data_IF_209232610767
#
_entry.id   IF_209232610767
#
_cell.length_a   1.000
_cell.length_b   1.000
_cell.length_c   1.000
_cell.angle_alpha   90.00
_cell.angle_beta   90.00
_cell.angle_gamma   90.00
#
_symmetry.space_group_name_H-M   'P 1'
#
loop_
_entity.id
_entity.type
_entity.pdbx_description
1 polymer ?
#
# COMPACT_ATOMS: atom_id res chain seq x y z
N UNK A 1 56.51 20.11 54.50
CA UNK A 1 54.55 20.29 53.69
C UNK A 1 54.80 20.50 52.37
N UNK A 2 54.45 19.26 51.59
CA UNK A 2 54.63 18.84 50.26
C UNK A 2 53.19 20.28 49.69
N UNK A 3 54.09 21.29 48.66
CA UNK A 3 52.81 21.83 48.25
C UNK A 3 52.42 20.97 47.20
N UNK A 4 50.78 21.20 46.93
CA UNK A 4 50.59 20.77 45.66
C UNK A 4 50.26 21.33 44.82
N UNK A 5 51.02 20.56 43.65
CA UNK A 5 51.44 21.71 42.38
C UNK A 5 49.86 21.38 41.55
N UNK A 6 48.91 22.09 41.27
CA UNK A 6 47.91 21.88 40.44
C UNK A 6 47.93 22.74 39.14
N UNK A 7 48.29 21.77 38.10
CA UNK A 7 48.19 22.47 36.46
C UNK A 7 46.83 23.24 36.38
N UNK A 8 47.49 24.44 35.99
CA UNK A 8 46.45 25.31 35.50
C UNK A 8 45.65 25.13 33.91
N UNK A 9 44.82 24.51 34.12
CA UNK A 9 43.99 24.02 32.72
C UNK A 9 43.91 25.13 32.02
N UNK A 10 43.03 24.71 30.78
CA UNK A 10 42.46 25.96 29.48
C UNK A 10 41.08 25.66 29.88
N UNK A 11 40.44 26.85 29.68
CA UNK A 11 39.22 26.74 29.22
C UNK A 11 38.68 27.22 28.43
N UNK A 12 37.69 26.37 27.82
CA UNK A 12 36.97 26.46 26.50
C UNK A 12 36.06 27.72 26.64
N UNK A 13 35.81 28.48 25.35
CA UNK A 13 34.75 29.57 25.46
C UNK A 13 33.68 28.55 24.13
N UNK A 14 32.46 28.59 24.63
CA UNK A 14 31.31 27.65 23.81
C UNK A 14 31.37 29.07 22.34
N UNK A 15 31.49 30.19 22.64
CA UNK A 15 30.72 31.14 21.57
C UNK A 15 32.13 31.25 20.38
N UNK A 16 32.99 31.80 20.81
CA UNK A 16 34.06 31.96 20.60
C UNK A 16 35.02 30.25 20.26
N UNK A 17 34.68 29.44 19.78
CA UNK A 17 35.13 28.14 20.08
C UNK A 17 36.90 28.44 20.12
N UNK A 18 37.61 28.96 21.19
CA UNK A 18 38.60 28.49 22.00
C UNK A 18 39.58 28.62 22.82
N UNK A 19 40.03 27.84 23.38
CA UNK A 19 40.93 27.60 24.70
C UNK A 19 41.44 28.85 24.96
N UNK A 20 41.18 29.10 26.19
CA UNK A 20 41.69 30.45 26.95
C UNK A 20 42.91 29.70 28.24
N UNK A 21 43.72 30.35 28.52
CA UNK A 21 44.28 30.52 29.96
C UNK A 21 43.41 30.26 31.16
N UNK A 22 43.31 29.59 32.09
CA UNK A 22 42.59 29.51 33.14
C UNK A 22 42.85 30.57 34.38
N UNK A 23 43.21 32.22 33.87
CA UNK A 23 43.61 33.33 34.60
C UNK A 23 42.07 34.02 34.45
N UNK A 24 41.35 34.13 35.99
CA UNK A 24 40.21 34.76 36.29
C UNK A 24 40.41 36.55 35.29
N UNK A 25 41.71 36.93 34.91
CA UNK A 25 41.43 38.27 34.21
C UNK A 25 42.02 38.04 33.11
N UNK A 26 42.14 36.67 32.10
CA UNK A 26 42.08 36.63 30.79
C UNK A 26 40.49 36.49 30.63
N UNK A 27 40.15 35.37 31.44
CA UNK A 27 38.25 34.93 30.98
C UNK A 27 37.77 36.31 30.62
N UNK A 28 38.20 36.90 32.02
CA UNK A 28 37.21 38.42 31.97
C UNK A 28 37.42 39.15 30.76
N UNK A 29 38.64 39.61 30.11
CA UNK A 29 38.99 40.50 29.31
C UNK A 29 38.82 39.35 27.73
N UNK A 30 38.37 38.60 27.49
CA UNK A 30 37.78 37.46 26.45
C UNK A 30 36.38 37.63 26.43
N UNK A 31 35.34 37.28 27.33
CA UNK A 31 34.27 37.91 27.87
C UNK A 31 33.25 39.35 27.24
N UNK A 32 34.34 40.08 28.14
CA UNK A 32 34.35 41.70 27.72
C UNK A 32 34.68 42.02 26.03
N UNK A 33 35.53 41.10 26.04
CA UNK A 33 35.71 41.34 24.34
C UNK A 33 34.16 41.53 23.45
N UNK A 34 34.90 42.56 22.02
CA UNK A 34 34.13 42.18 21.00
C UNK A 34 33.87 41.92 20.34
N UNK A 35 34.47 40.46 20.24
CA UNK A 35 34.22 39.20 19.39
C UNK A 35 33.67 38.45 19.73
N UNK A 36 33.65 38.45 21.42
CA UNK A 36 32.59 37.17 22.09
C UNK A 36 31.28 37.64 21.76
N UNK A 37 31.00 39.28 22.39
CA UNK A 37 29.67 39.88 21.99
C UNK A 37 29.54 40.04 21.13
N UNK A 38 29.98 39.89 19.76
CA UNK A 38 29.62 40.14 18.65
C UNK A 38 28.80 38.43 18.70
N UNK A 39 29.76 37.37 18.97
CA UNK A 39 29.75 36.15 18.65
C UNK A 39 28.19 35.82 19.11
N UNK A 40 28.14 36.08 20.37
CA UNK A 40 26.82 35.99 21.07
C UNK A 40 25.47 36.49 20.12
N UNK A 41 25.65 37.99 20.17
CA UNK A 41 24.57 38.44 19.53
C UNK A 41 24.31 38.16 18.00
N UNK A 42 25.21 37.67 17.44
CA UNK A 42 24.83 36.81 15.99
C UNK A 42 24.23 35.48 16.61
N UNK A 43 24.41 34.47 17.69
CA UNK A 43 23.97 33.28 18.25
C UNK A 43 22.78 33.43 18.69
N UNK A 44 22.39 34.43 19.11
CA UNK A 44 20.79 34.62 19.92
C UNK A 44 19.64 35.18 18.47
N UNK A 45 20.62 36.04 17.35
CA UNK A 45 19.65 36.39 16.05
C UNK A 45 19.19 35.50 15.14
N UNK A 46 20.68 34.59 15.20
CA UNK A 46 20.46 32.98 14.79
C UNK A 46 19.61 32.51 15.04
N UNK A 47 18.95 32.16 16.79
CA UNK A 47 18.27 31.95 17.25
C UNK A 47 17.02 31.58 16.98
N UNK A 48 16.86 33.07 16.80
CA UNK A 48 15.36 34.12 16.80
C UNK A 48 14.72 33.74 15.35
N UNK A 49 16.13 33.92 14.42
CA UNK A 49 15.50 33.60 12.98
C UNK A 49 15.22 32.09 12.66
N UNK A 50 16.12 31.39 13.24
CA UNK A 50 15.67 30.06 13.32
C UNK A 50 14.28 29.48 13.65
N UNK A 51 13.92 30.08 15.36
CA UNK A 51 12.44 29.73 15.69
C UNK A 51 11.52 30.67 14.54
N UNK A 52 11.64 31.56 13.80
CA UNK A 52 10.52 32.24 12.86
C UNK A 52 10.35 31.21 12.01
N UNK A 53 11.45 30.85 11.26
CA UNK A 53 11.81 30.50 10.09
C UNK A 53 11.05 28.91 10.56
N UNK A 54 10.93 28.37 11.40
CA UNK A 54 10.40 27.07 12.09
C UNK A 54 9.04 26.81 11.89
N UNK A 55 8.67 27.94 12.52
CA UNK A 55 7.41 28.64 12.96
C UNK A 55 6.59 28.47 11.17
N UNK A 56 6.86 29.30 10.87
CA UNK A 56 6.58 29.86 9.27
C UNK A 56 6.60 28.17 8.24
N UNK A 57 7.21 27.26 8.75
CA UNK A 57 7.62 26.42 8.25
C UNK A 57 6.77 25.32 8.31
N UNK A 58 6.20 25.26 9.65
CA UNK A 58 5.52 24.05 10.72
C UNK A 58 3.95 24.67 9.91
N UNK A 59 3.56 26.13 9.94
CA UNK A 59 2.63 26.81 9.22
C UNK A 59 1.80 26.65 7.51
N UNK A 60 3.29 26.62 7.14
CA UNK A 60 3.03 25.54 5.61
C UNK A 60 2.82 24.79 5.62
N UNK A 61 3.55 23.71 5.89
CA UNK A 61 3.25 22.06 6.35
C UNK A 61 1.59 22.03 6.81
N UNK A 62 1.00 22.87 7.72
CA UNK A 62 -0.40 22.70 8.56
C UNK A 62 -1.06 23.22 7.26
N UNK A 63 -0.96 24.31 6.61
CA UNK A 63 -2.04 24.58 5.47
C UNK A 63 -1.88 23.67 4.24
N UNK A 64 -0.57 22.97 3.98
CA UNK A 64 -0.46 21.89 2.87
C UNK A 64 -1.43 20.80 3.15
N UNK A 65 -1.12 20.04 4.68
CA UNK A 65 -2.15 19.08 5.06
C UNK A 65 -3.46 19.78 5.20
N UNK A 66 -3.84 20.59 5.22
CA UNK A 66 -5.77 21.28 5.39
C UNK A 66 -5.84 21.10 3.91
N UNK A 67 -5.35 21.40 3.11
CA UNK A 67 -5.63 21.40 1.30
C UNK A 67 -5.46 19.76 0.87
N UNK A 68 -4.55 19.46 1.21
CA UNK A 68 -4.62 17.83 1.16
C UNK A 68 -6.18 17.19 1.59
N UNK A 69 -6.24 17.44 2.77
CA UNK A 69 -7.74 16.52 3.47
C UNK A 69 -8.82 16.91 2.91
N UNK A 70 -8.71 18.59 2.51
CA UNK A 70 -10.26 19.08 1.62
C UNK A 70 -10.18 18.27 0.54
N UNK A 71 -8.71 18.27 -0.18
CA UNK A 71 -9.52 17.39 -1.36
C UNK A 71 -9.56 16.13 -0.87
N UNK A 72 -8.99 15.25 -0.25
CA UNK A 72 -9.31 13.67 -0.21
C UNK A 72 -10.72 13.93 0.52
N UNK A 73 -11.28 14.27 1.39
CA UNK A 73 -12.54 14.67 1.72
C UNK A 73 -13.56 14.91 0.77
N UNK A 74 -13.63 15.58 -0.57
CA UNK A 74 -14.04 15.76 -1.84
C UNK A 74 -14.01 14.47 -2.59
N UNK A 75 -12.75 13.81 -2.67
CA UNK A 75 -12.27 12.50 -3.41
C UNK A 75 -13.17 11.71 -2.71
N UNK A 76 -13.20 11.17 -0.99
CA UNK A 76 -14.47 10.52 -1.03
C UNK A 76 -15.84 10.38 -0.58
N UNK A 77 -16.37 11.68 -1.14
CA UNK A 77 -17.75 12.17 -0.92
C UNK A 77 -18.25 11.78 -2.16
N UNK A 78 -17.37 11.89 -3.16
CA UNK A 78 -17.45 11.90 -4.55
C UNK A 78 -17.50 10.16 -4.88
N UNK A 79 -16.69 9.49 -4.44
CA UNK A 79 -16.47 7.84 -4.24
C UNK A 79 -17.22 7.43 -3.24
N UNK A 80 -18.41 7.73 -2.37
CA UNK A 80 -19.38 7.59 -2.30
C UNK A 80 -20.73 7.38 -2.80
N UNK A 81 -20.67 8.94 -3.32
CA UNK A 81 -21.90 8.67 -4.46
C UNK A 81 -22.12 7.94 -5.06
N UNK A 82 -21.12 7.60 -6.34
CA UNK A 82 -20.78 6.83 -7.16
C UNK A 82 -20.92 5.28 -6.66
N UNK A 83 -20.61 4.70 -5.38
CA UNK A 83 -20.71 3.70 -5.07
C UNK A 83 -22.10 3.36 -4.84
N UNK A 84 -23.28 4.70 -4.08
CA UNK A 84 -24.06 4.34 -3.90
C UNK A 84 -25.11 4.44 -5.31
N UNK A 85 -24.93 5.05 -6.37
CA UNK A 85 -25.56 5.08 -7.02
C UNK A 85 -24.72 4.11 -8.24
N UNK A 86 -23.95 3.60 -8.03
CA UNK A 86 -23.87 1.97 -8.85
C UNK A 86 -24.15 1.07 -8.00
N UNK A 87 -24.59 1.09 -6.60
CA UNK A 87 -25.12 0.17 -5.86
C UNK A 87 -26.60 0.28 -6.21
N UNK A 88 -27.08 1.31 -6.28
CA UNK A 88 -28.34 1.47 -6.76
C UNK A 88 -29.03 0.63 -8.12
N UNK A 89 -28.03 1.24 -9.08
CA UNK A 89 -28.13 0.49 -10.46
C UNK A 89 -28.01 -0.60 -10.03
N UNK A 90 -26.82 -1.72 -9.83
CA UNK A 90 -26.70 -2.77 -9.53
C UNK A 90 -27.75 -3.44 -8.70
N UNK A 91 -28.66 -2.92 -7.25
CA UNK A 91 -29.94 -3.34 -7.08
C UNK A 91 -31.44 -3.56 -8.13
N UNK A 92 -31.35 -2.33 -8.90
CA UNK A 92 -31.99 -2.53 -10.12
C UNK A 92 -31.93 -3.35 -10.80
N UNK A 93 -30.71 -3.78 -11.37
CA UNK A 93 -30.02 -4.89 -12.60
C UNK A 93 -30.85 -6.08 -11.59
N UNK A 94 -30.48 -6.06 -10.48
CA UNK A 94 -30.38 -7.66 -9.46
C UNK A 94 -31.49 -8.16 -9.57
N UNK A 95 -32.95 -6.55 -9.17
CA UNK A 95 -34.37 -6.47 -9.11
C UNK A 95 -34.60 -7.30 -10.57
N UNK A 96 -34.31 -7.05 -11.70
CA UNK A 96 -34.80 -7.05 -12.74
C UNK A 96 -34.31 -8.62 -13.55
N UNK A 97 -32.97 -8.90 -12.74
CA UNK A 97 -32.30 -10.11 -13.11
C UNK A 97 -33.19 -11.32 -12.39
N UNK A 98 -33.56 -10.66 -11.03
CA UNK A 98 -34.63 -11.96 -10.43
C UNK A 98 -35.49 -12.22 -10.77
N UNK A 99 -35.61 -12.18 -11.87
CA UNK A 99 -36.78 -12.66 -12.72
C UNK A 99 -36.20 -14.19 -13.31
N UNK A 100 -34.89 -14.86 -13.07
CA UNK A 100 -35.02 -16.34 -13.08
C UNK A 100 -34.80 -16.80 -11.41
N UNK A 101 -36.40 -17.10 -11.19
CA UNK A 101 -36.47 -17.60 -9.40
C UNK A 101 -36.07 -18.82 -9.37
N UNK A 102 -34.98 -18.79 -8.93
CA UNK A 102 -34.51 -19.92 -8.13
C UNK A 102 -35.45 -20.02 -6.64
N UNK A 103 -36.58 -20.90 -6.78
CA UNK A 103 -37.19 -21.49 -5.68
C UNK A 103 -36.69 -22.18 -4.61
N UNK A 104 -36.59 -21.57 -3.09
CA UNK A 104 -36.10 -22.53 -2.10
C UNK A 104 -37.38 -23.28 -1.95
N UNK A 105 -37.21 -24.93 -1.95
CA UNK A 105 -38.29 -25.73 -1.20
C UNK A 105 -37.73 -26.39 0.16
N UNK A 106 -38.43 -25.89 1.04
CA UNK A 106 -38.07 -26.12 2.43
C UNK A 106 -38.17 -27.41 2.77
N UNK A 107 -38.80 -28.16 1.71
CA UNK A 107 -39.02 -29.78 2.09
C UNK A 107 -37.81 -30.42 1.57
N UNK A 108 -37.29 -30.62 0.53
CA UNK A 108 -36.31 -31.13 0.16
C UNK A 108 -34.77 -30.11 0.12
N UNK A 109 -35.16 -29.16 0.87
CA UNK A 109 -33.97 -28.54 1.19
C UNK A 109 -32.90 -28.27 0.05
N UNK A 110 -33.61 -28.21 -1.23
CA UNK A 110 -32.97 -27.58 -2.06
C UNK A 110 -33.52 -26.48 -3.11
N UNK A 111 -32.76 -25.91 -4.11
CA UNK A 111 -33.66 -24.79 -4.93
C UNK A 111 -33.98 -25.10 -6.18
N UNK A 112 -35.11 -25.20 -6.39
CA UNK A 112 -35.45 -25.45 -7.60
C UNK A 112 -35.85 -24.21 -8.62
N UNK A 113 -35.61 -24.59 -9.90
CA UNK A 113 -35.76 -23.10 -10.87
C UNK A 113 -36.26 -24.02 -11.81
N UNK A 114 -38.22 -23.20 -12.16
CA UNK A 114 -39.16 -23.60 -13.09
C UNK A 114 -38.88 -23.15 -14.33
N UNK A 115 -37.46 -22.62 -14.65
CA UNK A 115 -37.49 -22.28 -16.01
C UNK A 115 -36.90 -23.05 -16.64
N UNK A 116 -35.61 -24.02 -15.54
CA UNK A 116 -34.47 -25.20 -16.35
C UNK A 116 -35.39 -26.15 -16.02
N UNK A 117 -35.84 -26.71 -14.76
CA UNK A 117 -35.96 -27.59 -14.21
C UNK A 117 -34.87 -28.47 -13.35
N UNK A 118 -34.34 -27.49 -12.88
CA UNK A 118 -32.92 -28.12 -12.05
C UNK A 118 -33.33 -27.86 -10.74
N UNK A 119 -32.85 -28.87 -10.23
CA UNK A 119 -32.68 -28.99 -8.58
C UNK A 119 -31.02 -28.41 -8.22
N UNK A 120 -30.90 -27.22 -7.30
CA UNK A 120 -29.64 -27.54 -6.66
C UNK A 120 -29.06 -27.31 -5.17
N UNK A 121 -28.12 -28.35 -4.88
CA UNK A 121 -27.81 -28.88 -3.13
C UNK A 121 -27.12 -27.48 -2.80
N UNK A 122 -27.32 -26.72 -2.42
CA UNK A 122 -26.44 -25.88 -1.21
C UNK A 122 -24.74 -26.34 -0.92
N UNK A 123 -25.28 -27.48 -0.29
CA UNK A 123 -24.52 -28.53 0.34
C UNK A 123 -23.20 -29.02 -0.15
N UNK A 124 -23.44 -29.63 -1.72
CA UNK A 124 -23.06 -30.41 -2.51
C UNK A 124 -22.25 -29.52 -3.80
N UNK A 125 -22.85 -28.73 -3.89
CA UNK A 125 -22.60 -27.57 -5.17
C UNK A 125 -23.09 -28.55 -6.24
N UNK A 126 -23.87 -29.53 -6.38
CA UNK A 126 -23.96 -29.91 -7.79
C UNK A 126 -25.33 -29.78 -8.27
N UNK A 127 -25.99 -29.83 -9.00
CA UNK A 127 -27.27 -30.07 -10.32
C UNK A 127 -27.80 -30.93 -10.59
N UNK A 128 -29.27 -31.02 -10.01
CA UNK A 128 -29.57 -32.11 -10.74
C UNK A 128 -30.72 -31.92 -11.68
N UNK A 129 -30.78 -32.67 -12.51
CA UNK A 129 -32.40 -32.60 -14.17
C UNK A 129 -32.86 -33.82 -14.11
N UNK A 130 -33.95 -33.77 -14.26
CA UNK A 130 -34.79 -35.12 -14.65
C UNK A 130 -33.74 -35.81 -15.66
N UNK A 131 -33.86 -35.17 -16.45
CA UNK A 131 -33.25 -35.18 -17.81
C UNK A 131 -31.80 -36.84 -17.74
N UNK A 132 -30.90 -36.18 -16.37
CA UNK A 132 -29.78 -36.93 -16.36
C UNK A 132 -30.03 -38.21 -15.67
N UNK A 133 -30.68 -37.66 -14.13
CA UNK A 133 -31.12 -38.93 -13.36
C UNK A 133 -30.03 -38.80 -12.26
N UNK A 134 -28.79 -37.87 -12.32
CA UNK A 134 -27.81 -37.42 -11.35
C UNK A 134 -27.21 -36.11 -10.73
N UNK A 135 -26.91 -36.01 -9.87
CA UNK A 135 -26.10 -34.90 -9.21
C UNK A 135 -24.84 -34.64 -10.50
N UNK A 136 -24.96 -33.41 -11.36
CA UNK A 136 -23.78 -33.41 -11.94
C UNK A 136 -23.40 -31.73 -11.80
N UNK A 137 -22.32 -31.62 -12.15
CA UNK A 137 -21.68 -30.09 -12.83
C UNK A 137 -22.97 -29.08 -13.25
N UNK A 138 -22.21 -27.90 -13.17
CA UNK A 138 -23.62 -26.95 -13.51
C UNK A 138 -23.34 -26.84 -14.95
N UNK A 139 -22.20 -27.12 -16.05
CA UNK A 139 -22.31 -26.88 -17.03
C UNK A 139 -23.15 -28.42 -18.00
N UNK A 140 -22.42 -29.50 -17.03
CA UNK A 140 -23.74 -30.39 -18.03
C UNK A 140 -24.43 -30.78 -17.63
N UNK A 141 -25.55 -30.03 -16.67
CA UNK A 141 -27.11 -29.95 -16.22
C UNK A 141 -27.69 -29.07 -16.92
N UNK A 142 -26.96 -27.93 -16.95
CA UNK A 142 -27.45 -26.61 -18.30
C UNK A 142 -27.60 -27.60 -19.39
N UNK A 143 -26.56 -28.11 -19.87
CA UNK A 143 -26.36 -28.58 -21.13
C UNK A 143 -27.87 -29.67 -21.60
N UNK A 144 -27.66 -30.69 -20.95
CA UNK A 144 -29.01 -31.09 -20.83
C UNK A 144 -30.43 -30.31 -20.53
N UNK A 145 -30.59 -29.64 -19.84
CA UNK A 145 -31.63 -28.95 -19.55
C UNK A 145 -31.70 -28.39 -21.11
N UNK A 146 -31.50 -27.42 -21.91
CA UNK A 146 -30.48 -26.89 -23.29
C UNK A 146 -31.55 -27.91 -24.75
N UNK A 147 -31.16 -29.74 -23.59
CA UNK A 147 -31.56 -30.25 -25.25
C UNK A 147 -33.02 -30.99 -24.94
N UNK A 148 -33.54 -30.35 -23.30
CA UNK A 148 -35.02 -30.80 -23.58
C UNK A 148 -36.33 -29.47 -23.92
N UNK A 149 -35.85 -28.59 -24.58
CA UNK A 149 -36.74 -27.37 -24.96
C UNK A 149 -37.48 -27.67 -26.34
N UNK A 150 -37.28 -28.96 -27.20
CA UNK A 150 -37.99 -29.12 -27.72
C UNK A 150 -38.71 -30.48 -27.90
N UNK A 151 -39.43 -31.11 -26.70
CA UNK A 151 -40.52 -31.44 -26.24
C UNK A 151 -41.64 -30.85 -25.40
N UNK A 152 -43.16 -31.01 -25.42
CA UNK A 152 -43.90 -30.73 -24.75
C UNK A 152 -43.89 -31.88 -23.71
N UNK A 153 -44.65 -31.20 -22.37
CA UNK A 153 -44.78 -31.77 -21.16
C UNK A 153 -45.93 -33.06 -21.38
N UNK A 154 -45.07 -33.93 -20.36
CA UNK A 154 -46.25 -35.56 -20.58
C UNK A 154 -46.38 -35.59 -19.00
N UNK A 155 -47.11 -35.39 -18.10
CA UNK A 155 -47.94 -35.66 -16.98
C UNK A 155 -48.30 -36.99 -16.90
N UNK A 156 -46.98 -37.65 -16.35
CA UNK A 156 -47.85 -39.30 -16.17
C UNK A 156 -47.60 -39.82 -14.35
N UNK A 157 -48.79 -39.54 -13.55
CA UNK A 157 -49.60 -40.58 -12.88
C UNK A 157 -48.18 -41.74 -12.18
N UNK A 158 -48.59 -40.96 -10.99
CA UNK A 158 -47.98 -42.09 -9.79
C UNK A 158 -48.50 -43.82 -10.18
N UNK A 159 -47.35 -44.80 -9.61
CA UNK A 159 -47.67 -45.83 -9.21
C UNK A 159 -46.93 -46.38 -8.47
N UNK A 160 -46.79 -46.62 -7.35
CA UNK A 160 -46.21 -48.09 -6.37
C UNK A 160 -46.09 -48.91 -6.86
N UNK A 161 -45.52 -49.96 -6.74
CA UNK A 161 -45.41 -50.78 -5.95
C UNK A 161 -44.18 -51.32 -4.65
N UNK A 162 -44.71 -51.75 -4.16
CA UNK A 162 -43.77 -52.27 -2.24
C UNK A 162 -43.50 -53.29 -3.12
N UNK A 163 -42.02 -53.68 -2.38
CA UNK A 163 -41.37 -54.79 -2.00
C UNK A 163 -40.39 -54.86 -1.35
N UNK A 164 -40.59 -54.54 -0.06
CA UNK A 164 -39.37 -55.16 0.95
C UNK A 164 -37.93 -56.59 0.38
N UNK A 165 -37.14 -55.48 0.42
CA UNK A 165 -36.28 -56.93 0.90
C UNK A 165 -34.61 -55.68 1.91
N UNK A 166 -34.73 -56.36 3.14
CA UNK A 166 -33.94 -55.81 4.07
C UNK A 166 -32.61 -56.71 3.79
N UNK A 167 -31.09 -55.35 3.87
CA UNK A 167 -29.85 -56.23 4.51
C UNK A 167 -28.89 -54.87 4.74
N UNK A 168 -29.16 -55.62 6.10
CA UNK A 168 -27.88 -54.69 7.13
C UNK A 168 -26.88 -54.65 6.76
N UNK A 169 -26.12 -53.53 7.54
CA UNK A 169 -24.65 -53.69 8.26
C UNK A 169 -23.21 -52.72 7.82
N UNK A 170 -22.46 -52.22 8.25
CA UNK A 170 -22.81 -50.99 9.44
C UNK A 170 -22.07 -49.77 9.09
N UNK A 171 -22.39 -49.10 9.70
CA UNK A 171 -21.19 -47.38 10.20
C UNK A 171 -20.45 -48.23 11.10
N UNK A 172 -19.37 -47.20 11.29
CA UNK A 172 -18.61 -46.97 12.61
C UNK A 172 -18.28 -45.28 12.52
N UNK A 173 -19.31 -44.59 13.30
CA UNK A 173 -18.97 -43.32 13.32
C UNK A 173 -17.71 -42.98 13.82
N UNK A 174 -16.76 -41.77 13.54
CA UNK A 174 -16.29 -40.96 14.00
C UNK A 174 -15.78 -39.85 14.40
N UNK A 175 -15.30 -38.72 15.22
CA UNK A 175 -15.93 -37.44 14.98
C UNK A 175 -14.63 -36.71 13.89
N UNK A 176 -15.05 -35.65 13.10
CA UNK A 176 -14.36 -34.98 12.84
C UNK A 176 -13.23 -34.24 13.01
N UNK A 177 -11.78 -34.79 12.43
CA UNK A 177 -10.89 -34.25 12.80
C UNK A 177 -10.66 -32.32 12.33
N UNK A 178 -10.47 -31.69 14.15
CA UNK A 178 -10.19 -30.02 13.78
C UNK A 178 -8.92 -29.54 13.62
N UNK A 179 -8.93 -28.14 12.84
CA UNK A 179 -8.15 -27.69 12.50
C UNK A 179 -6.97 -27.35 13.08
N UNK A 180 -5.98 -27.86 11.84
CA UNK A 180 -4.20 -28.03 12.12
C UNK A 180 -4.02 -26.64 12.17
N UNK A 181 -3.39 -26.02 12.68
CA UNK A 181 -2.18 -24.53 13.37
C UNK A 181 -1.00 -25.30 12.87
N UNK A 182 -0.04 -24.29 12.13
CA UNK A 182 1.16 -24.66 11.82
C UNK A 182 2.19 -23.92 12.80
N UNK A 183 2.69 -24.51 13.64
CA UNK A 183 3.35 -23.81 14.86
C UNK A 183 4.46 -22.90 14.48
N UNK A 184 4.66 -21.80 14.64
CA UNK A 184 5.90 -20.57 14.94
C UNK A 184 7.05 -21.25 14.93
N UNK A 185 7.99 -21.12 14.60
CA UNK A 185 9.44 -21.49 14.28
C UNK A 185 10.00 -20.32 15.10
N UNK A 186 10.66 -20.66 16.37
CA UNK A 186 11.57 -19.40 16.69
C UNK A 186 13.11 -18.87 16.07
N UNK A 187 13.84 -18.17 16.15
CA UNK A 187 15.20 -17.79 15.16
C UNK A 187 16.19 -17.81 16.41
N UNK A 188 16.32 -18.93 16.56
CA UNK A 188 18.26 -18.76 17.55
C UNK A 188 18.70 -20.46 16.51
N UNK A 189 19.67 -19.36 15.82
CA UNK A 189 21.13 -20.34 15.78
C UNK A 189 22.51 -20.05 15.12
N UNK A 190 23.27 -19.41 15.61
CA UNK A 190 24.66 -19.14 15.00
C UNK A 190 24.97 -20.14 14.28
N UNK A 191 25.80 -19.81 13.26
CA UNK A 191 26.60 -20.31 12.90
C UNK A 191 27.73 -19.72 12.16
N UNK A 192 29.01 -19.73 12.49
CA UNK A 192 29.80 -18.53 11.74
C UNK A 192 30.50 -19.62 10.61
N UNK A 193 30.42 -19.28 9.37
CA UNK A 193 31.87 -18.93 8.33
C UNK A 193 31.55 -20.06 7.81
N UNK A 194 31.34 -19.94 6.12
CA UNK A 194 32.26 -19.80 4.75
C UNK A 194 32.02 -18.72 3.98
N UNK A 195 33.27 -18.52 3.57
CA UNK A 195 33.01 -17.29 1.98
C UNK A 195 32.83 -18.03 1.30
N UNK A 196 31.89 -18.22 0.12
CA UNK A 196 31.42 -18.20 -0.64
C UNK A 196 31.99 -17.51 -2.06
N UNK A 197 33.30 -17.87 -2.49
CA UNK A 197 33.21 -17.44 -4.00
C UNK A 197 32.33 -17.25 -4.88
N UNK A 198 31.62 -16.64 -5.36
CA UNK A 198 30.41 -17.24 -6.71
C UNK A 198 31.33 -16.63 -7.88
N UNK A 199 31.44 -17.84 -8.72
CA UNK A 199 31.95 -17.69 -10.08
C UNK A 199 31.06 -17.20 -10.47
N UNK A 200 31.34 -16.01 -11.22
CA UNK A 200 30.14 -15.48 -12.50
C UNK A 200 30.50 -16.15 -13.72
N UNK A 201 29.47 -16.46 -13.88
CA UNK A 201 29.56 -17.22 -15.32
C UNK A 201 28.82 -15.98 -16.17
N UNK A 202 29.63 -15.81 -17.04
CA UNK A 202 29.63 -15.03 -17.95
C UNK A 202 28.06 -15.19 -19.28
N UNK A 203 27.06 -14.86 -19.04
CA UNK A 203 25.97 -15.35 -20.03
C UNK A 203 26.01 -13.23 -20.26
N UNK A 204 25.91 -13.48 -21.72
CA UNK A 204 26.38 -12.26 -22.52
C UNK A 204 24.89 -12.15 -22.80
N UNK A 205 24.13 -11.09 -22.05
CA UNK A 205 23.02 -10.57 -22.25
C UNK A 205 23.27 -9.11 -23.14
N UNK A 206 22.76 -9.12 -24.58
CA UNK A 206 22.78 -7.88 -25.56
C UNK A 206 21.77 -6.76 -24.48
N UNK A 207 22.69 -5.95 -23.90
CA UNK A 207 22.11 -4.56 -23.47
C UNK A 207 22.01 -3.58 -25.14
N UNK A 208 20.54 -4.11 -25.51
CA UNK A 208 20.00 -2.62 -26.29
C UNK A 208 20.78 -1.23 -25.94
N UNK A 209 21.21 -0.50 -26.52
CA UNK A 209 21.37 0.82 -25.98
C UNK A 209 19.83 1.31 -25.74
N UNK A 210 19.67 2.21 -24.77
CA UNK A 210 18.55 3.15 -24.59
C UNK A 210 18.90 4.01 -25.50
N UNK A 211 17.74 4.09 -26.38
CA UNK A 211 17.22 5.19 -27.71
C UNK A 211 16.88 6.26 -27.39
N UNK A 212 17.50 7.19 -26.67
CA UNK A 212 16.83 8.27 -26.22
C UNK A 212 16.06 9.33 -26.74
N UNK A 213 14.73 8.96 -26.56
CA UNK A 213 14.01 9.48 -27.42
C UNK A 213 13.89 10.89 -28.07
N UNK A 214 13.49 11.43 -29.28
CA UNK A 214 13.45 12.71 -29.50
C UNK A 214 13.02 13.82 -28.78
N UNK A 215 11.85 13.38 -27.77
CA UNK A 215 11.40 14.29 -26.71
C UNK A 215 12.37 14.03 -25.90
N UNK A 216 13.11 13.11 -24.89
CA UNK A 216 14.34 13.47 -24.06
C UNK A 216 15.10 14.61 -24.33
N UNK A 217 15.49 14.91 -25.54
CA UNK A 217 16.35 15.74 -26.66
C UNK A 217 15.99 16.51 -26.50
N UNK A 218 14.63 17.06 -26.78
CA UNK A 218 14.15 18.11 -26.94
C UNK A 218 13.75 18.83 -25.02
N UNK A 219 13.37 17.83 -24.40
CA UNK A 219 12.95 18.11 -22.71
C UNK A 219 14.79 18.89 -22.64
N UNK A 220 15.87 18.36 -22.59
CA UNK A 220 17.11 18.42 -22.15
C UNK A 220 17.36 19.98 -23.01
N UNK A 221 17.14 20.17 -24.64
CA UNK A 221 17.30 21.28 -24.58
C UNK A 221 16.85 22.44 -24.47
N UNK A 222 15.24 22.06 -23.86
CA UNK A 222 14.52 23.33 -23.22
C UNK A 222 15.20 23.62 -21.73
N UNK A 223 15.34 22.78 -21.35
CA UNK A 223 16.39 22.97 -19.99
C UNK A 223 17.30 24.24 -19.88
N UNK A 224 17.94 23.58 -20.93
CA UNK A 224 18.84 24.25 -20.95
C UNK A 224 19.00 25.72 -21.54
N UNK A 225 17.87 25.69 -22.64
CA UNK A 225 17.30 26.94 -22.61
C UNK A 225 16.97 28.07 -21.92
N UNK A 226 15.85 27.15 -20.76
CA UNK A 226 15.84 28.20 -19.72
C UNK A 226 16.83 28.60 -19.00
N UNK A 227 17.88 27.81 -18.54
CA UNK A 227 19.07 28.19 -17.42
C UNK A 227 19.86 29.49 -18.72
N UNK A 228 20.15 28.93 -19.81
CA UNK A 228 20.56 30.44 -20.73
C UNK A 228 19.61 31.71 -20.52
N UNK A 229 18.76 31.64 -20.57
CA UNK A 229 17.68 32.90 -20.31
C UNK A 229 17.65 33.09 -19.26
N UNK A 230 18.29 32.28 -17.96
CA UNK A 230 18.34 32.94 -16.67
C UNK A 230 19.83 33.72 -16.17
N UNK A 231 21.09 32.99 -16.91
CA UNK A 231 22.24 33.36 -17.26
C UNK A 231 21.98 34.81 -17.72
N UNK A 232 21.44 35.36 -18.58
CA UNK A 232 21.33 36.29 -19.47
C UNK A 232 20.70 37.39 -19.02
N UNK A 233 19.75 37.27 -18.00
CA UNK A 233 19.10 37.92 -16.95
C UNK A 233 19.75 38.28 -16.04
N UNK A 234 20.77 37.33 -15.56
CA UNK A 234 21.42 37.90 -14.45
C UNK A 234 23.27 38.67 -14.94
N UNK A 235 23.41 37.92 -16.36
CA UNK A 235 24.73 38.62 -16.99
C UNK A 235 24.77 40.14 -16.83
N UNK A 236 23.32 40.95 -16.94
CA UNK A 236 23.27 42.47 -17.36
C UNK A 236 23.16 42.65 -15.52
N UNK A 237 23.02 41.98 -14.36
CA UNK A 237 23.38 42.00 -13.32
C UNK A 237 24.47 42.36 -12.42
N UNK A 238 25.18 40.93 -13.48
CA UNK A 238 26.89 41.31 -12.59
C UNK A 238 27.84 42.43 -13.06
N UNK A 239 26.88 43.13 -14.29
CA UNK A 239 28.25 43.98 -14.33
C UNK A 239 28.20 45.44 -13.08
N UNK A 240 27.62 45.37 -12.37
CA UNK A 240 27.30 46.69 -11.28
C UNK A 240 28.16 46.59 -9.84
N UNK A 241 28.44 44.97 -10.01
CA UNK A 241 29.57 44.46 -8.80
C UNK A 241 30.78 44.22 -9.28
N UNK A 242 31.72 45.32 -10.19
CA UNK A 242 32.92 45.02 -10.88
C UNK A 242 33.59 46.23 -10.71
N UNK A 243 33.43 46.88 -9.86
CA UNK A 243 34.58 48.13 -9.40
C UNK A 243 35.99 47.24 -8.76
N UNK A 244 37.12 47.83 -9.48
CA UNK A 244 38.39 47.61 -9.36
C UNK A 244 38.92 46.80 -8.47
N UNK A 245 39.97 45.44 -9.14
CA UNK A 245 41.30 45.32 -8.33
C UNK A 245 42.13 45.90 -9.21
#
# INVERSE_FOLDING_TARGET
>A
MTEYWVSQGNKWCDFCKIFLSNNPSSIRNHELGQRHKDNVAKRLTTMRQEKVAKEKAVNEAARALEQIEAKAKRSYQKDVATLKEAGDARALDILEDSKEKWAFDSTSGYYYNNDNGLHYDPNSGFYYSDAIGKWVTQEEAYAAGKASSDGKPRMSSVSMPISVKQQTSPVPSGPPPGPVVSASLNPTRSVKGKTSAVTVNKRKREEKPKVLSQEDKAALKAREAAKKRVEDREKGFHGLYGGKR
#
